data_IF_451249931733
#
_entry.id   IF_451249931733
#
_cell.length_a   1.000
_cell.length_b   1.000
_cell.length_c   1.000
_cell.angle_alpha   90.00
_cell.angle_beta   90.00
_cell.angle_gamma   90.00
#
_symmetry.space_group_name_H-M   'P 1'
#
loop_
_entity.id
_entity.type
_entity.pdbx_description
1 polymer ?
#
# COMPACT_ATOMS: atom_id res chain seq x y z
N UNK A 1 8.24 18.37 -10.61
CA UNK A 1 8.69 17.16 -10.32
C UNK A 1 8.69 17.24 -8.62
N UNK A 2 8.42 16.21 -7.57
CA UNK A 2 7.98 16.60 -6.33
C UNK A 2 9.18 15.84 -5.70
N UNK A 3 9.83 16.23 -4.56
CA UNK A 3 10.01 14.64 -3.79
C UNK A 3 9.83 14.59 -2.06
N UNK A 4 9.91 13.45 -1.59
CA UNK A 4 10.04 13.89 -0.29
C UNK A 4 11.39 14.18 0.27
N UNK A 5 10.80 15.18 1.25
CA UNK A 5 12.67 15.36 1.67
C UNK A 5 12.05 15.22 3.56
N UNK A 6 11.21 14.93 3.77
CA UNK A 6 11.06 14.74 5.49
C UNK A 6 10.09 13.70 5.51
N UNK A 7 9.77 12.78 6.47
CA UNK A 7 8.54 11.84 6.48
C UNK A 7 9.05 11.04 8.03
N UNK A 8 7.66 10.81 8.41
CA UNK A 8 7.67 10.15 9.73
C UNK A 8 6.37 9.07 9.53
N UNK A 9 6.66 8.15 9.58
CA UNK A 9 6.22 6.58 9.24
C UNK A 9 4.64 6.90 9.84
N UNK A 10 3.84 6.82 9.23
CA UNK A 10 2.04 6.16 10.49
C UNK A 10 2.49 5.36 11.48
N UNK A 11 1.67 5.77 12.69
CA UNK A 11 1.42 4.64 13.76
C UNK A 11 0.83 3.86 13.34
N UNK A 12 1.26 2.55 14.43
CA UNK A 12 0.54 1.28 14.54
C UNK A 12 -0.89 1.26 13.95
N UNK A 13 -1.46 2.30 15.44
CA UNK A 13 -2.71 3.09 15.42
C UNK A 13 -3.29 3.15 14.15
N UNK A 14 -3.30 4.28 13.47
CA UNK A 14 -3.24 4.51 12.62
C UNK A 14 -4.22 3.96 11.54
N UNK A 15 -2.48 3.13 10.99
CA UNK A 15 -2.87 1.84 10.02
C UNK A 15 -4.05 1.20 10.79
N UNK A 16 -4.06 0.57 11.91
CA UNK A 16 -5.16 -0.24 12.16
C UNK A 16 -6.69 0.44 11.79
N UNK A 17 -6.67 1.58 12.14
CA UNK A 17 -7.86 2.60 12.24
C UNK A 17 -8.05 2.29 10.50
N UNK A 18 -7.20 2.58 9.63
CA UNK A 18 -7.44 2.51 8.27
C UNK A 18 -7.91 1.36 7.59
N UNK A 19 -7.10 0.23 8.11
CA UNK A 19 -7.85 -0.89 7.93
C UNK A 19 -9.39 -1.40 8.41
N UNK A 20 -10.07 -0.49 9.28
CA UNK A 20 -11.76 -0.78 9.59
C UNK A 20 -11.83 -0.12 8.82
N UNK A 21 -11.57 1.46 8.92
CA UNK A 21 -12.75 2.21 8.24
C UNK A 21 -12.75 1.45 6.47
N UNK A 22 -11.28 0.39 6.05
CA UNK A 22 -11.58 -0.06 4.86
C UNK A 22 -11.95 -1.44 5.08
N UNK A 23 -12.75 -1.98 6.35
CA UNK A 23 -13.51 -3.32 6.53
C UNK A 23 -12.25 -4.11 5.66
N UNK A 24 -10.99 -4.43 5.48
CA UNK A 24 -10.37 -5.33 5.19
C UNK A 24 -9.61 -5.80 6.23
N UNK A 25 -9.81 -7.37 5.54
CA UNK A 25 -8.69 -8.32 6.10
C UNK A 25 -7.22 -8.16 6.36
N UNK A 26 -5.93 -8.47 7.39
CA UNK A 26 -4.77 -8.51 7.25
C UNK A 26 -4.40 -8.68 5.81
N UNK A 27 -5.07 -10.18 5.12
CA UNK A 27 -4.33 -10.29 3.34
C UNK A 27 -4.98 -9.38 2.45
N UNK A 28 -5.98 -8.59 2.84
CA UNK A 28 -6.10 -7.69 1.74
C UNK A 28 -5.13 -6.54 2.42
N UNK A 29 -4.72 -6.14 3.22
CA UNK A 29 -4.30 -5.02 3.36
C UNK A 29 -2.60 -5.45 3.47
N UNK A 30 -2.34 -6.53 3.13
CA UNK A 30 -0.84 -6.64 2.95
C UNK A 30 -0.85 -6.41 1.21
N UNK A 31 -2.13 -7.37 0.40
CA UNK A 31 -2.14 -7.06 -1.28
C UNK A 31 -1.99 -5.24 -1.80
N UNK A 32 -2.80 -4.64 -0.85
CA UNK A 32 -2.73 -2.88 -0.80
C UNK A 32 -1.55 -1.91 -0.72
N UNK A 33 -0.94 -2.80 0.33
CA UNK A 33 0.25 -2.33 0.97
C UNK A 33 1.68 -2.71 0.03
N UNK A 34 1.45 -3.77 -0.87
CA UNK A 34 2.19 -4.26 -1.61
C UNK A 34 3.50 -5.21 -1.31
N UNK A 35 2.80 -5.49 0.09
CA UNK A 35 3.96 -6.98 0.83
C UNK A 35 3.35 -8.11 0.91
N UNK A 36 3.85 -9.07 1.30
CA UNK A 36 4.07 -10.16 0.72
C UNK A 36 2.94 -11.21 1.16
N UNK A 37 2.51 -10.79 2.04
CA UNK A 37 1.81 -11.41 3.40
C UNK A 37 0.79 -10.90 4.38
N UNK A 38 -0.02 -11.35 5.45
CA UNK A 38 -0.64 -10.74 6.20
C UNK A 38 0.97 -10.46 7.33
N UNK A 39 1.50 -11.46 7.37
CA UNK A 39 2.40 -11.72 8.59
C UNK A 39 3.73 -10.03 8.30
N UNK A 40 3.50 -9.75 7.54
CA UNK A 40 4.00 -8.38 6.73
C UNK A 40 3.41 -7.66 7.32
N UNK A 41 2.69 -7.03 6.96
CA UNK A 41 1.14 -6.13 7.42
C UNK A 41 1.16 -6.02 9.24
N UNK A 42 0.95 -6.92 9.64
CA UNK A 42 0.93 -7.23 11.09
C UNK A 42 2.22 -6.91 11.78
N UNK A 43 3.44 -6.69 11.26
CA UNK A 43 4.46 -5.88 11.76
C UNK A 43 4.41 -4.86 11.81
N UNK A 44 3.72 -3.93 10.48
CA UNK A 44 3.32 -2.61 10.80
C UNK A 44 2.17 -2.13 11.98
N UNK A 45 1.61 -2.99 12.50
CA UNK A 45 0.18 -2.64 12.96
C UNK A 45 0.40 -3.60 14.77
N UNK A 46 1.76 -3.93 14.74
CA UNK A 46 2.13 -4.03 16.86
C UNK A 46 2.53 -5.44 16.70
N UNK A 47 3.15 -6.30 15.74
CA UNK A 47 3.72 -7.30 16.03
C UNK A 47 5.06 -7.48 16.47
N UNK A 48 4.90 -8.51 17.31
CA UNK A 48 6.72 -7.75 17.77
C UNK A 48 7.92 -8.34 16.97
N UNK A 49 8.96 -8.70 16.35
CA UNK A 49 9.54 -6.74 16.93
C UNK A 49 8.65 -5.66 15.42
N UNK A 50 8.13 -4.68 16.22
CA UNK A 50 7.42 -3.92 15.21
C UNK A 50 8.31 -3.29 14.35
N UNK A 51 7.75 -3.21 13.19
CA UNK A 51 8.39 -2.37 11.45
C UNK A 51 7.33 -0.92 11.25
N UNK A 52 8.46 0.06 11.38
CA UNK A 52 7.99 1.05 11.23
C UNK A 52 7.80 0.96 9.34
N UNK A 53 6.67 1.66 8.78
CA UNK A 53 6.40 1.81 7.18
C UNK A 53 7.31 2.58 6.76
N UNK A 54 7.89 2.18 5.27
CA UNK A 54 8.53 2.99 4.73
C UNK A 54 7.64 4.16 3.87
N UNK A 55 8.61 4.89 2.91
CA UNK A 55 7.61 6.19 2.33
C UNK A 55 7.47 5.60 1.11
N UNK A 56 8.07 4.73 0.66
CA UNK A 56 7.45 3.83 -0.42
C UNK A 56 6.80 2.84 -0.54
N UNK A 57 6.23 2.34 0.57
CA UNK A 57 5.51 1.36 0.76
C UNK A 57 3.87 1.97 0.91
N UNK A 58 4.30 3.38 1.73
CA UNK A 58 3.18 4.36 2.00
C UNK A 58 2.60 4.93 0.69
N UNK A 59 3.25 5.03 0.01
CA UNK A 59 3.33 5.94 -1.16
C UNK A 59 2.46 4.71 -2.04
N UNK A 60 2.80 3.39 -2.49
CA UNK A 60 2.32 2.95 -3.14
C UNK A 60 1.07 2.32 -2.61
N UNK A 61 0.76 2.24 -1.16
CA UNK A 61 -0.98 1.87 -0.74
C UNK A 61 -1.50 3.33 -0.84
N UNK A 62 -1.17 4.64 -0.50
CA UNK A 62 -1.83 5.81 -1.05
C UNK A 62 -1.96 6.36 -2.51
N UNK A 63 -1.39 5.47 -3.19
CA UNK A 63 -1.68 5.77 -4.69
C UNK A 63 -2.99 4.77 -5.04
N UNK A 64 -2.93 3.43 -4.46
CA UNK A 64 -4.22 2.54 -4.80
C UNK A 64 -5.20 3.34 -4.41
N UNK A 65 -5.30 4.05 -3.93
CA UNK A 65 -6.87 4.25 -2.45
C UNK A 65 -7.00 6.10 -2.87
N UNK A 66 -5.74 6.28 -3.94
CA UNK A 66 -6.31 7.74 -4.42
C UNK A 66 -6.42 8.27 -5.93
N UNK A 67 -5.55 7.39 -6.30
CA UNK A 67 -5.95 7.44 -8.09
C UNK A 67 -6.91 6.47 -8.38
N UNK A 68 -7.52 7.25 -9.73
CA UNK A 68 -8.46 6.21 -10.53
C UNK A 68 -7.85 4.74 -11.28
N UNK A 69 -8.63 4.10 -11.52
CA UNK A 69 -8.30 2.41 -12.13
C UNK A 69 -7.36 3.00 -13.63
N UNK A 70 -7.65 4.26 -14.50
CA UNK A 70 -6.89 4.38 -15.86
C UNK A 70 -5.63 5.27 -15.57
N UNK A 71 -6.13 5.91 -14.29
CA UNK A 71 -4.61 6.92 -13.40
C UNK A 71 -3.48 5.64 -13.20
N UNK A 72 -3.93 4.96 -12.45
CA UNK A 72 -2.85 3.39 -11.90
C UNK A 72 -2.21 3.17 -12.90
N UNK A 73 -3.42 2.64 -13.71
CA UNK A 73 -2.64 1.88 -15.04
C UNK A 73 -1.77 2.58 -15.95
N UNK A 74 -1.84 4.12 -15.98
CA UNK A 74 -0.48 4.78 -16.94
C UNK A 74 0.67 4.79 -15.60
N UNK A 75 0.59 4.69 -14.52
CA UNK A 75 1.90 4.29 -13.71
C UNK A 75 2.29 2.98 -13.81
N UNK A 76 1.77 1.93 -14.21
CA UNK A 76 1.89 0.56 -14.29
C UNK A 76 2.66 0.76 -15.79
N UNK A 77 1.65 1.09 -16.94
CA UNK A 77 2.13 1.59 -18.18
C UNK A 77 3.66 2.26 -18.26
N UNK A 78 3.93 2.98 -17.54
CA UNK A 78 5.10 4.02 -17.59
C UNK A 78 6.56 3.29 -16.48
N UNK A 79 5.89 2.72 -15.84
CA UNK A 79 7.16 1.40 -15.38
C UNK A 79 7.51 0.31 -16.32
N UNK A 80 6.25 -0.24 -17.04
CA UNK A 80 6.90 -1.23 -18.56
C UNK A 80 7.60 -0.22 -19.68
N UNK A 81 7.24 0.71 -19.85
CA UNK A 81 7.92 1.38 -20.91
C UNK A 81 9.45 1.56 -20.50
N UNK A 82 9.68 1.36 -18.91
CA UNK A 82 10.95 1.39 -18.66
C UNK A 82 11.56 0.13 -18.37
N UNK A 83 10.86 -0.99 -18.94
CA UNK A 83 11.49 -2.18 -19.09
C UNK A 83 11.21 -3.30 -17.78
N UNK A 84 10.20 -3.00 -16.98
CA UNK A 84 9.32 -3.77 -15.87
C UNK A 84 8.95 -4.23 -16.76
N UNK A 85 8.56 -6.01 -15.95
CA UNK A 85 7.66 -6.65 -16.24
C UNK A 85 7.06 -6.90 -15.22
N UNK A 86 5.37 -6.66 -15.44
CA UNK A 86 4.70 -6.35 -14.35
C UNK A 86 2.93 -7.49 -14.75
N UNK A 87 2.98 -7.96 -13.82
CA UNK A 87 1.58 -9.15 -13.61
C UNK A 87 0.65 -8.19 -12.90
N UNK A 88 -0.43 -7.70 -12.88
CA UNK A 88 -1.27 -7.59 -11.98
C UNK A 88 -2.92 -8.68 -11.54
N UNK A 89 -3.09 -8.32 -11.01
CA UNK A 89 -4.80 -8.42 -10.48
C UNK A 89 -5.65 -7.66 -10.21
N UNK A 90 -7.27 -7.84 -9.95
CA UNK A 90 -7.91 -7.01 -8.94
C UNK A 90 -7.95 -6.98 -7.86
N UNK A 91 -7.97 -5.93 -7.00
CA UNK A 91 -8.52 -6.20 -5.57
C UNK A 91 -9.77 -5.16 -5.70
N UNK A 92 -10.20 -6.10 -5.16
CA UNK A 92 -11.68 -5.55 -4.48
C UNK A 92 -11.93 -5.24 -3.00
N UNK A 93 -11.65 -3.53 -2.64
CA UNK A 93 -12.03 -3.12 -1.33
C UNK A 93 -13.27 -3.67 -0.75
N UNK A 94 -13.83 -4.21 0.52
CA UNK A 94 -14.87 -4.13 0.99
C UNK A 94 -15.59 -2.92 1.15
N UNK A 95 -15.42 -1.70 1.09
CA UNK A 95 -15.80 -0.78 1.23
C UNK A 95 -16.07 0.12 -0.19
N UNK A 96 -15.43 -0.53 -1.45
CA UNK A 96 -16.14 -0.24 -2.77
C UNK A 96 -17.47 -0.16 -2.57
#
# INVERSE_FOLDING_TARGET
>A
MRKITSFTPPSAASLEQLMKQLGCTSNQMAALAGVKDKNQWRKYTGANPMRSMSATTLFFMAAQLSLSPDEFERVLDHMRNLGADIATEALSLPSE
#
